data_IF_918307584608
#
_entry.id   IF_918307584608
#
_cell.length_a   1.000
_cell.length_b   1.000
_cell.length_c   1.000
_cell.angle_alpha   90.00
_cell.angle_beta   90.00
_cell.angle_gamma   90.00
#
_symmetry.space_group_name_H-M   'P 1'
#
loop_
_entity.id
_entity.type
_entity.pdbx_description
1 polymer ?
#
# COMPACT_ATOMS: atom_id res chain seq x y z
N UNK A 1 -1.33 12.72 7.86
CA UNK A 1 -0.32 11.37 7.44
C UNK A 1 -1.14 11.05 8.83
N UNK A 2 -1.80 9.70 9.32
CA UNK A 2 -2.33 9.85 10.64
C UNK A 2 -1.80 7.78 10.88
N UNK A 3 -1.68 7.63 11.96
CA UNK A 3 -1.36 6.42 12.70
C UNK A 3 -1.91 5.68 13.14
N UNK A 4 -2.26 4.47 13.03
CA UNK A 4 -3.21 3.25 13.90
C UNK A 4 -2.59 2.10 14.45
N UNK A 5 -2.85 1.88 15.28
CA UNK A 5 -2.47 0.41 16.06
C UNK A 5 -3.18 -0.85 15.19
N UNK A 6 -2.57 -2.05 14.96
CA UNK A 6 -2.97 -3.09 14.33
C UNK A 6 -3.46 -4.07 15.34
N UNK A 7 -4.45 -4.98 15.94
CA UNK A 7 -4.93 -5.67 16.93
C UNK A 7 -4.10 -6.32 16.56
N UNK A 8 -4.12 -7.75 17.85
CA UNK A 8 -3.47 -8.78 17.28
C UNK A 8 -4.63 -9.82 16.80
N UNK A 9 -5.69 -9.48 16.38
CA UNK A 9 -6.70 -10.10 15.98
C UNK A 9 -6.49 -10.11 14.17
N UNK A 10 -6.02 -8.72 13.74
CA UNK A 10 -5.39 -8.07 12.57
C UNK A 10 -4.32 -9.22 12.22
N UNK A 11 -3.64 -8.93 12.78
CA UNK A 11 -2.39 -9.71 12.33
C UNK A 11 -2.35 -11.62 12.56
N UNK A 12 -3.56 -12.02 13.23
CA UNK A 12 -3.24 -13.45 13.55
C UNK A 12 -4.49 -13.64 12.08
N UNK A 13 -5.44 -13.18 11.77
CA UNK A 13 -6.28 -13.48 10.44
C UNK A 13 -5.05 -13.52 9.18
N UNK A 14 -4.59 -12.14 9.38
CA UNK A 14 -3.32 -12.00 8.21
C UNK A 14 -2.41 -13.16 7.95
N UNK A 15 -1.75 -13.18 9.08
CA UNK A 15 -0.79 -14.66 9.09
C UNK A 15 -1.94 -16.02 8.80
N UNK A 16 -2.86 -16.25 9.17
CA UNK A 16 -3.23 -17.13 8.57
C UNK A 16 -3.80 -17.34 7.08
N UNK A 17 -4.18 -16.09 6.39
CA UNK A 17 -4.61 -15.52 5.10
C UNK A 17 -3.24 -16.69 4.47
N UNK A 18 -1.79 -15.57 4.64
CA UNK A 18 -0.68 -15.72 3.97
C UNK A 18 -0.27 -17.27 4.56
N UNK A 19 -0.51 -18.38 5.31
CA UNK A 19 -0.52 -19.66 5.26
C UNK A 19 -1.01 -20.43 3.88
N UNK A 20 -2.42 -19.74 4.16
CA UNK A 20 -3.38 -20.62 3.52
C UNK A 20 -3.53 -20.10 1.36
N UNK A 21 -3.05 -18.72 1.15
CA UNK A 21 -2.97 -18.51 0.10
C UNK A 21 -1.66 -17.77 -0.68
N UNK A 22 -1.67 -18.22 -1.38
CA UNK A 22 -0.67 -17.10 -2.55
C UNK A 22 -0.97 -15.99 -2.70
N UNK A 23 -0.50 -14.82 -2.20
CA UNK A 23 -1.12 -13.63 -3.11
C UNK A 23 -0.04 -12.84 -3.93
N UNK A 24 0.81 -13.38 -4.04
CA UNK A 24 1.90 -13.23 -5.06
C UNK A 24 1.20 -14.10 -6.20
N UNK A 25 0.33 -14.12 -7.25
CA UNK A 25 0.35 -14.54 -8.46
C UNK A 25 0.29 -13.98 -9.49
N UNK A 26 1.44 -13.12 -9.73
CA UNK A 26 2.02 -12.30 -10.77
C UNK A 26 2.98 -13.01 -11.49
N UNK A 27 3.04 -12.81 -13.13
CA UNK A 27 3.99 -14.31 -14.27
C UNK A 27 5.57 -13.82 -13.68
N UNK A 28 5.96 -12.60 -13.03
CA UNK A 28 7.12 -12.59 -12.53
C UNK A 28 6.91 -11.33 -10.89
N UNK A 29 8.00 -11.38 -10.18
CA UNK A 29 8.25 -10.41 -8.90
C UNK A 29 7.38 -10.47 -8.01
N UNK A 30 6.89 -11.99 -7.92
CA UNK A 30 5.73 -12.31 -6.76
C UNK A 30 5.85 -11.83 -5.23
N UNK A 31 7.20 -11.28 -5.16
CA UNK A 31 7.55 -10.88 -3.42
C UNK A 31 7.65 -11.76 -2.70
N UNK A 32 8.43 -11.89 -1.36
CA UNK A 32 8.54 -12.41 -0.26
C UNK A 32 7.04 -12.98 0.49
N UNK A 33 7.10 -13.89 1.04
CA UNK A 33 5.67 -14.29 2.02
C UNK A 33 5.50 -13.09 3.24
N UNK A 34 6.99 -12.48 3.40
CA UNK A 34 6.92 -11.65 4.24
C UNK A 34 6.61 -10.23 3.44
N UNK A 35 6.83 -9.73 2.21
CA UNK A 35 6.12 -8.76 1.80
C UNK A 35 4.91 -8.94 1.35
N UNK A 36 4.60 -10.18 0.82
CA UNK A 36 2.78 -10.61 0.99
C UNK A 36 2.10 -9.96 2.03
N UNK A 37 2.81 -10.86 3.02
CA UNK A 37 2.21 -10.70 4.49
C UNK A 37 1.90 -8.91 4.82
N UNK A 38 3.12 -7.96 5.01
CA UNK A 38 3.20 -6.61 5.15
C UNK A 38 1.80 -6.30 3.98
N UNK A 39 1.93 -6.58 2.79
CA UNK A 39 0.85 -5.87 1.68
C UNK A 39 -0.71 -6.08 2.55
N UNK A 40 -1.07 -7.55 2.96
CA UNK A 40 -2.14 -7.80 3.39
C UNK A 40 -2.34 -6.93 4.84
N UNK A 41 -1.46 -6.78 5.49
CA UNK A 41 -2.04 -6.27 6.56
C UNK A 41 -2.47 -4.62 6.47
N UNK A 42 -1.56 -4.17 5.66
CA UNK A 42 -2.24 -2.68 5.47
C UNK A 42 -3.52 -2.63 4.76
N UNK A 43 -3.62 -3.80 3.70
CA UNK A 43 -4.57 -3.46 2.95
C UNK A 43 -6.26 -4.28 3.94
N UNK A 44 -5.99 -4.62 4.96
CA UNK A 44 -7.10 -5.48 5.50
C UNK A 44 -7.46 -4.23 7.17
N UNK A 45 -6.05 -3.40 7.40
CA UNK A 45 -6.27 -2.23 8.20
C UNK A 45 -7.15 -1.42 7.49
N UNK A 46 -6.98 -1.24 6.39
CA UNK A 46 -7.67 -0.17 5.75
C UNK A 46 -8.88 -0.73 5.17
N UNK A 47 -9.19 -1.70 5.09
CA UNK A 47 -10.50 -2.68 4.55
C UNK A 47 -11.31 -2.44 5.92
N UNK A 48 -11.00 -2.50 7.47
CA UNK A 48 -11.35 -2.36 8.49
C UNK A 48 -11.99 -1.16 8.57
N UNK A 49 -11.36 0.08 8.51
CA UNK A 49 -10.95 1.87 8.48
C UNK A 49 -12.23 1.86 8.13
N UNK A 50 -12.48 1.15 6.97
CA UNK A 50 -13.78 1.54 5.77
C UNK A 50 -14.70 0.67 5.90
N UNK A 51 -14.88 -0.14 7.51
CA UNK A 51 -16.10 -0.42 7.32
C UNK A 51 -16.63 -1.85 6.43
N UNK A 52 -14.98 -2.58 5.80
CA UNK A 52 -15.30 -3.67 4.69
C UNK A 52 -14.64 -5.00 4.98
N UNK A 53 -14.43 -5.24 6.27
CA UNK A 53 -14.12 -6.34 6.83
C UNK A 53 -12.53 -6.87 6.57
N UNK A 54 -12.21 -7.55 6.49
CA UNK A 54 -10.65 -8.05 6.62
C UNK A 54 -10.56 -8.53 5.27
N UNK A 55 -9.30 -8.76 4.50
CA UNK A 55 -8.53 -9.64 3.39
C UNK A 55 -9.24 -11.25 3.47
N UNK A 56 -10.29 -11.69 2.24
CA UNK A 56 -10.25 -13.38 2.15
C UNK A 56 -9.32 -13.96 0.89
N UNK A 57 -8.47 -14.77 0.98
CA UNK A 57 -7.99 -14.96 -0.16
C UNK A 57 -8.65 -16.38 -1.31
N UNK A 58 -9.54 -16.62 -0.36
CA UNK A 58 -10.92 -17.30 -1.15
C UNK A 58 -11.37 -16.70 -1.91
N UNK A 59 -11.54 -16.10 -2.30
CA UNK A 59 -11.90 -14.61 -3.23
C UNK A 59 -11.04 -15.02 -4.67
N UNK A 60 -9.96 -15.05 -4.26
CA UNK A 60 -8.91 -15.40 -5.49
C UNK A 60 -8.47 -13.89 -5.80
N UNK A 61 -7.84 -13.32 -7.21
CA UNK A 61 -7.27 -12.20 -7.60
C UNK A 61 -8.13 -11.23 -7.34
N UNK A 62 -8.21 -9.95 -7.15
CA UNK A 62 -9.25 -9.17 -7.17
C UNK A 62 -9.12 -7.30 -8.37
N UNK A 63 -8.28 -8.35 -9.23
CA UNK A 63 -7.66 -7.32 -10.24
C UNK A 63 -7.13 -5.81 -9.65
N UNK A 64 -6.54 -6.08 -8.72
CA UNK A 64 -5.84 -5.12 -8.02
C UNK A 64 -6.88 -3.44 -7.09
N UNK A 65 -8.01 -4.36 -6.88
CA UNK A 65 -9.01 -3.60 -6.24
C UNK A 65 -9.13 -4.17 -4.66
N UNK A 66 -8.53 -3.63 -4.42
CA UNK A 66 -8.92 -3.12 -2.92
C UNK A 66 -10.20 -3.03 -1.82
N UNK A 67 -10.67 -2.01 -2.66
CA UNK A 67 -11.90 -1.45 -1.58
C UNK A 67 -12.33 -1.14 -2.93
N UNK A 68 -13.77 -1.16 -3.03
CA UNK A 68 -14.88 0.02 -3.67
C UNK A 68 -15.41 0.76 -2.38
N UNK A 69 -15.21 2.14 -2.64
CA UNK A 69 -15.87 3.25 -1.88
C UNK A 69 -16.07 4.74 -2.71
N UNK A 70 -17.58 4.40 -2.77
CA UNK A 70 -18.24 6.01 -3.57
C UNK A 70 -17.56 5.93 -4.63
N UNK A 71 -18.37 4.52 -5.67
CA UNK A 71 -17.86 4.49 -6.51
C UNK A 71 -16.30 4.87 -7.63
N UNK A 72 -15.34 4.80 -6.30
CA UNK A 72 -13.74 4.69 -6.39
C UNK A 72 -13.25 3.13 -6.18
N UNK A 73 -12.64 3.04 -7.38
CA UNK A 73 -11.72 1.45 -6.99
C UNK A 73 -10.78 1.99 -6.55
N UNK A 74 -10.11 1.60 -5.13
CA UNK A 74 -8.79 1.99 -4.25
C UNK A 74 -8.06 0.75 -4.55
N UNK A 75 -7.31 0.85 -4.45
CA UNK A 75 -5.66 -0.11 -4.07
C UNK A 75 -4.48 0.48 -2.97
N UNK A 76 -4.37 -0.58 -2.03
CA UNK A 76 -3.64 -0.28 -1.00
C UNK A 76 -2.18 -0.50 -0.68
N UNK A 77 -1.17 0.43 -0.74
CA UNK A 77 -0.01 0.14 -0.96
C UNK A 77 0.81 0.34 0.32
N UNK A 78 1.19 -0.86 0.59
CA UNK A 78 2.24 -0.77 1.93
C UNK A 78 3.35 -1.56 1.85
N UNK A 79 4.32 -0.65 2.53
CA UNK A 79 6.08 -0.54 2.80
C UNK A 79 6.07 -1.12 4.12
N UNK A 80 6.67 -2.19 4.68
CA UNK A 80 7.07 -2.50 5.95
C UNK A 80 8.34 -2.02 6.39
N UNK A 81 8.72 -1.28 7.21
CA UNK A 81 9.86 -0.27 8.04
C UNK A 81 10.12 -0.85 9.78
N UNK A 82 10.81 -0.56 10.06
CA UNK A 82 11.22 -0.78 11.60
C UNK A 82 11.29 0.34 11.87
N UNK A 83 11.29 1.87 11.42
CA UNK A 83 11.41 3.22 12.03
C UNK A 83 9.95 3.84 11.70
N UNK A 84 9.70 5.23 12.07
CA UNK A 84 8.61 6.11 12.17
C UNK A 84 8.85 6.94 10.61
N UNK A 85 7.39 6.75 10.50
CA UNK A 85 7.62 7.19 8.52
C UNK A 85 7.53 8.96 8.99
N UNK A 86 8.21 9.31 8.08
CA UNK A 86 8.63 10.70 7.69
C UNK A 86 8.16 11.43 6.25
N UNK A 87 7.79 12.78 6.42
CA UNK A 87 7.25 12.80 5.27
C UNK A 87 7.92 13.06 3.71
N UNK A 88 9.40 13.12 3.96
CA UNK A 88 10.44 12.57 2.77
C UNK A 88 10.51 11.37 2.47
N UNK A 89 10.12 10.46 3.26
CA UNK A 89 10.18 9.38 2.67
C UNK A 89 9.40 8.64 1.38
N UNK A 90 9.96 8.21 0.80
CA UNK A 90 9.83 7.22 -0.67
C UNK A 90 8.78 5.82 -0.34
N UNK A 91 7.65 5.67 -1.18
CA UNK A 91 6.74 4.36 -1.31
C UNK A 91 7.40 4.15 -2.44
N UNK A 92 7.30 2.73 -2.85
CA UNK A 92 7.25 1.84 -3.75
C UNK A 92 6.14 1.29 -4.62
N UNK A 93 6.36 1.02 -5.45
CA UNK A 93 4.79 1.09 -6.73
C UNK A 93 6.00 0.16 -8.01
N UNK A 94 5.62 -1.52 -7.55
CA UNK A 94 5.93 -2.38 -9.12
C UNK A 94 5.10 -1.70 -10.29
N UNK A 95 5.71 -1.46 -11.29
CA UNK A 95 5.06 -1.13 -12.49
C UNK A 95 4.32 -2.15 -13.20
N UNK A 96 4.14 -3.47 -12.97
CA UNK A 96 3.80 -4.64 -13.41
C UNK A 96 2.01 -4.29 -12.74
N UNK A 97 1.96 -3.96 -11.69
CA UNK A 97 0.50 -3.46 -11.60
C UNK A 97 -0.07 -1.95 -11.80
N UNK A 98 0.66 -1.57 -12.47
CA UNK A 98 -0.19 -0.17 -13.02
C UNK A 98 -1.01 -0.47 -14.36
N UNK A 99 -1.55 -1.56 -14.79
CA UNK A 99 -2.28 -1.30 -15.83
C UNK A 99 -3.60 -2.18 -14.97
N UNK A 100 -3.65 -2.23 -13.71
CA UNK A 100 -5.03 -2.26 -12.69
C UNK A 100 -6.20 -1.34 -12.96
N UNK A 101 -7.17 -1.23 -13.45
CA UNK A 101 -8.38 -0.26 -13.43
C UNK A 101 -8.59 0.63 -11.73
N UNK A 102 -7.29 0.54 -11.36
CA UNK A 102 -7.70 1.45 -9.75
C UNK A 102 -7.51 3.04 -10.07
N UNK A 103 -8.29 3.81 -9.49
CA UNK A 103 -8.52 4.91 -9.64
C UNK A 103 -7.86 5.72 -8.52
N UNK A 104 -7.73 5.46 -7.41
CA UNK A 104 -6.90 5.85 -6.15
C UNK A 104 -6.02 5.32 -5.90
N UNK A 105 -5.00 5.32 -5.17
CA UNK A 105 -3.91 4.90 -4.08
C UNK A 105 -4.10 5.50 -3.12
N UNK A 106 -4.20 4.32 -2.28
CA UNK A 106 -3.35 4.31 -0.76
C UNK A 106 -2.25 4.21 -0.39
N UNK A 107 -1.73 5.27 0.10
CA UNK A 107 -0.37 4.70 0.54
C UNK A 107 -0.02 4.38 1.88
N UNK A 108 0.63 3.46 2.63
CA UNK A 108 0.57 3.11 4.13
C UNK A 108 1.77 2.68 4.07
N UNK A 109 2.37 2.45 5.20
CA UNK A 109 3.86 2.33 5.81
C UNK A 109 3.32 1.46 7.43
N UNK A 110 4.01 -0.11 7.11
CA UNK A 110 3.87 -1.11 8.50
C UNK A 110 4.90 -0.52 9.23
N UNK A 111 5.32 -0.26 10.42
CA UNK A 111 6.15 -0.37 11.38
C UNK A 111 6.08 -1.91 12.05
N UNK A 112 6.78 -2.89 11.68
CA UNK A 112 6.67 -4.15 12.11
C UNK A 112 6.78 -4.14 13.92
N UNK A 113 7.86 -3.58 14.34
CA UNK A 113 8.55 -3.99 15.77
C UNK A 113 6.78 -3.34 16.62
N UNK A 114 6.70 -1.95 16.18
CA UNK A 114 5.07 -1.31 17.23
C UNK A 114 4.31 -2.11 16.96
N UNK A 115 3.98 -2.95 15.72
CA UNK A 115 2.71 -2.67 14.86
C UNK A 115 1.96 -1.95 14.84
N UNK A 116 2.14 -0.54 14.06
CA UNK A 116 1.72 0.26 13.91
C UNK A 116 1.37 0.35 12.27
N UNK A 117 0.33 0.68 11.71
CA UNK A 117 -0.14 1.32 10.44
C UNK A 117 -0.07 2.57 10.46
N UNK A 118 0.62 4.01 9.37
CA UNK A 118 0.51 4.88 8.82
C UNK A 118 0.15 4.96 7.56
N UNK A 119 -1.19 5.36 7.49
CA UNK A 119 -1.77 6.16 6.12
C UNK A 119 -1.14 6.86 6.23
N UNK A 120 -0.23 6.94 4.80
CA UNK A 120 0.84 8.24 4.37
C UNK A 120 0.32 9.53 3.78
N UNK A 121 -0.74 8.58 3.02
CA UNK A 121 -1.38 9.88 2.22
C UNK A 121 -2.33 9.05 0.83
N UNK A 122 -2.85 9.61 0.34
CA UNK A 122 -3.61 8.95 -0.77
C UNK A 122 -3.00 10.09 -2.25
N UNK A 123 -3.49 9.33 -3.10
CA UNK A 123 -3.46 10.29 -4.84
C UNK A 123 -4.25 9.33 -5.34
N UNK A 124 -4.65 10.26 -7.14
CA UNK A 124 -5.82 9.24 -7.89
C UNK A 124 -4.39 8.81 -9.28
N UNK A 125 -4.85 7.89 -9.24
CA UNK A 125 -3.93 7.57 -10.72
C UNK A 125 -3.39 8.10 -11.94
N UNK A 126 -4.06 9.54 -12.26
CA UNK A 126 -3.45 9.81 -12.72
C UNK A 126 -2.48 10.86 -12.18
N UNK A 127 -2.46 11.93 -11.60
CA UNK A 127 -1.58 12.24 -10.75
C UNK A 127 -0.08 11.23 -10.30
N UNK A 128 -0.56 10.39 -9.79
CA UNK A 128 0.25 9.56 -9.86
C UNK A 128 0.89 9.06 -10.70
N UNK A 129 0.49 8.84 -11.88
CA UNK A 129 1.26 8.76 -13.25
C UNK A 129 1.92 10.10 -13.95
N UNK A 130 1.66 11.10 -13.31
CA UNK A 130 2.50 12.22 -13.61
C UNK A 130 3.47 12.74 -12.73
N UNK A 131 3.69 12.42 -11.43
CA UNK A 131 4.55 12.68 -10.59
C UNK A 131 5.48 11.72 -10.44
N UNK A 132 5.20 10.48 -10.11
CA UNK A 132 5.76 9.35 -9.93
C UNK A 132 7.25 8.93 -10.62
N UNK A 133 8.32 8.65 -10.06
CA UNK A 133 9.88 8.42 -10.69
C UNK A 133 9.79 6.99 -10.92
N UNK A 134 10.27 6.94 -12.17
CA UNK A 134 10.53 5.30 -12.99
C UNK A 134 12.32 4.95 -12.56
N UNK A 135 12.39 3.48 -12.50
CA UNK A 135 13.67 3.21 -12.26
C UNK A 135 13.46 1.80 -12.61
N UNK A 136 14.07 0.97 -13.75
CA UNK A 136 14.28 0.47 -14.14
C UNK A 136 14.65 -1.28 -13.17
N UNK A 137 14.39 -2.30 -13.32
CA UNK A 137 14.85 -3.34 -12.50
C UNK A 137 16.37 -3.66 -12.56
N UNK A 138 17.10 -4.02 -11.71
CA UNK A 138 18.65 -3.55 -11.64
C UNK A 138 19.22 -1.82 -10.92
N UNK A 139 18.07 -1.69 -11.20
CA UNK A 139 18.68 0.02 -10.53
C UNK A 139 18.77 -0.41 -8.63
N UNK A 140 19.91 0.60 -8.59
CA UNK A 140 20.58 1.03 -7.18
C UNK A 140 19.87 2.30 -6.85
N UNK A 141 19.27 1.64 -5.37
CA UNK A 141 18.16 2.63 -4.52
C UNK A 141 19.24 3.04 -3.40
N UNK A 142 19.04 4.25 -3.05
CA UNK A 142 19.49 5.08 -1.67
C UNK A 142 18.41 5.13 -0.84
N UNK A 143 18.25 5.06 0.22
CA UNK A 143 17.42 5.36 1.56
C UNK A 143 17.87 6.17 2.41
N UNK A 144 17.16 6.56 3.18
CA UNK A 144 17.13 8.34 4.27
C UNK A 144 18.39 7.58 5.04
N UNK A 145 18.47 6.62 5.09
CA UNK A 145 19.79 5.98 6.38
C UNK A 145 20.96 5.75 5.57
N UNK A 146 21.64 6.35 4.37
CA UNK A 146 22.02 5.69 3.28
C UNK A 146 22.31 4.03 3.01
N UNK A 147 21.76 3.64 3.57
CA UNK A 147 22.01 1.96 3.12
C UNK A 147 20.81 1.76 1.59
N UNK A 148 22.10 1.15 0.77
CA UNK A 148 21.17 0.32 -0.69
C UNK A 148 20.44 -0.05 -0.68
N UNK A 149 19.48 -0.45 -1.85
CA UNK A 149 19.41 -1.96 -2.33
C UNK A 149 18.94 -1.72 -4.04
N UNK A 150 18.83 -3.08 -4.44
CA UNK A 150 19.12 -2.93 -6.05
C UNK A 150 17.54 -3.76 -6.03
N UNK A 151 16.54 -2.72 -6.92
CA UNK A 151 15.26 -3.09 -7.79
C UNK A 151 15.48 -4.54 -8.29
N UNK A 152 14.49 -5.47 -7.43
CA UNK A 152 14.47 -6.77 -8.38
C UNK A 152 12.97 -6.90 -9.51
N UNK A 153 12.75 -5.69 -9.63
CA UNK A 153 11.74 -5.62 -11.21
C UNK A 153 11.46 -3.78 -11.21
N UNK A 154 11.13 -3.83 -12.83
CA UNK A 154 10.72 -2.01 -12.62
C UNK A 154 9.53 -1.97 -11.70
N UNK A 155 10.14 -0.14 -10.98
CA UNK A 155 9.67 -0.14 -9.96
C UNK A 155 9.25 1.55 -10.54
N UNK A 156 8.39 2.12 -9.74
CA UNK A 156 7.70 3.79 -9.74
C UNK A 156 7.87 4.10 -8.16
N UNK A 157 8.46 5.16 -7.79
CA UNK A 157 8.38 5.74 -6.43
C UNK A 157 7.63 6.97 -6.61
N UNK A 158 7.26 7.37 -5.49
CA UNK A 158 6.44 8.56 -4.91
C UNK A 158 6.60 9.07 -3.59
N UNK A 159 7.15 10.30 -2.89
CA UNK A 159 7.70 10.22 -2.10
C UNK A 159 6.03 10.92 -0.96
N UNK A 160 6.64 11.02 0.19
CA UNK A 160 4.85 11.21 0.87
C UNK A 160 4.63 12.41 1.04
N UNK A 161 5.90 13.72 0.53
CA UNK A 161 5.27 14.70 0.60
C UNK A 161 4.20 14.95 -0.61
N UNK A 162 4.57 13.71 -1.74
CA UNK A 162 3.76 14.38 -3.07
C UNK A 162 2.45 13.89 -2.89
N UNK A 163 2.07 13.18 -2.06
CA UNK A 163 0.51 12.64 -1.89
C UNK A 163 -0.36 13.80 -0.89
N UNK A 164 -1.69 13.48 -1.38
CA UNK A 164 -2.70 14.20 -0.53
C UNK A 164 -2.89 13.63 0.91
N UNK A 165 -2.66 14.85 1.50
CA UNK A 165 -2.15 14.26 3.18
C UNK A 165 -3.69 13.92 3.76
N UNK A 166 -3.75 13.50 4.67
CA UNK A 166 -5.47 13.10 5.29
C UNK A 166 -4.80 12.60 6.67
N UNK A 167 -5.48 13.30 7.83
CA UNK A 167 -4.80 13.64 9.05
C UNK A 167 -5.93 12.65 9.75
N UNK A 168 -6.77 12.01 9.69
CA UNK A 168 -7.52 10.84 10.29
C UNK A 168 -8.39 10.57 9.32
N UNK A 169 -8.70 8.81 9.46
CA UNK A 169 -9.86 8.08 8.65
C UNK A 169 -11.19 8.89 8.21
N UNK A 170 -11.62 9.79 9.22
CA UNK A 170 -12.47 10.57 8.89
C UNK A 170 -12.36 11.99 7.55
N UNK A 171 -11.26 12.19 7.64
CA UNK A 171 -10.86 13.47 6.78
C UNK A 171 -10.25 12.68 5.48
N UNK A 172 -9.52 11.42 5.44
CA UNK A 172 -9.81 10.86 4.41
C UNK A 172 -10.78 10.30 3.66
N UNK A 173 -12.11 9.67 4.54
CA UNK A 173 -13.02 9.49 4.03
C UNK A 173 -13.50 10.79 2.69
N UNK A 174 -14.03 12.19 3.93
CA UNK A 174 -14.46 12.54 3.63
C UNK A 174 -13.79 14.02 2.08
N UNK A 175 -12.59 13.52 1.88
CA UNK A 175 -11.70 13.75 0.72
C UNK A 175 -12.05 12.90 -0.60
N UNK A 176 -12.11 11.72 -0.02
CA UNK A 176 -12.95 10.43 -1.39
C UNK A 176 -13.97 10.83 -1.55
N UNK A 177 -14.75 11.43 -0.81
CA UNK A 177 -16.05 11.64 -1.14
C UNK A 177 -16.24 12.91 -1.42
N UNK A 178 -15.58 13.67 -2.02
CA UNK A 178 -15.72 15.14 -2.81
C UNK A 178 -14.53 14.96 -3.77
N UNK A 179 -13.79 13.89 -3.96
CA UNK A 179 -13.01 13.56 -5.20
C UNK A 179 -13.93 13.36 -5.95
N UNK A 180 -14.02 14.00 -7.78
CA UNK A 180 -14.68 13.95 -9.10
C UNK A 180 -13.75 13.57 -9.79
N UNK A 181 -14.01 12.39 -10.82
CA UNK A 181 -13.09 11.97 -12.06
C UNK A 181 -12.92 12.92 -12.83
#
# INVERSE_FOLDING_TARGET
MFTVKVSDAILEHCKNQINAYNFGKRYTANGSKQQQLTGIIGQSVVMHLFNKGLIDGKLGFDNGVDIMYNNLKIDVKTMGRTTNVRSNYTNNFLKLQDYFETEVYIFCSYHKTKQELTICGWIDKERFTKKRRFYPKGSTRKRFDNSTFITFADLYEIDNNQLNNCNSIKDLKEQLNVFKK
#
